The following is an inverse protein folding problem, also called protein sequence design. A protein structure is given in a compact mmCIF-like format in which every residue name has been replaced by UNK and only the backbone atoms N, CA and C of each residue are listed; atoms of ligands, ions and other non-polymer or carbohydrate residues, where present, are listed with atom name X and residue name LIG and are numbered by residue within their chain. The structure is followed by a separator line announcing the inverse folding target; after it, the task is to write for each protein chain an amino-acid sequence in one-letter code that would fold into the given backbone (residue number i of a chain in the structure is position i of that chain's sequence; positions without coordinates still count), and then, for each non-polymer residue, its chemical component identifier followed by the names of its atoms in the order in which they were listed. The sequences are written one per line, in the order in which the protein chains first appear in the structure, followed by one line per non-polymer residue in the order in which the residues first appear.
data_IF_430515655507
#
_entry.id   IF_430515655507
#
_cell.length_a   1.000
_cell.length_b   1.000
_cell.length_c   1.000
_cell.angle_alpha   90.00
_cell.angle_beta   90.00
_cell.angle_gamma   90.00
#
_symmetry.space_group_name_H-M   'P 1'
#
loop_
_entity.id
_entity.type
_entity.pdbx_description
1 polymer ?
#
# COMPACT_ATOMS: atom_id res chain seq x y z
N UNK A 1 -23.47 4.73 -24.99
CA UNK A 1 -22.32 4.97 -24.86
C UNK A 1 -22.11 4.76 -23.72
N UNK A 2 -22.25 5.33 -22.80
CA UNK A 2 -22.32 5.53 -20.74
C UNK A 2 -22.68 3.97 -20.68
N UNK A 3 -24.28 3.43 -20.84
CA UNK A 3 -24.64 2.42 -20.48
C UNK A 3 -24.37 0.88 -21.00
N UNK A 4 -23.33 1.12 -22.40
CA UNK A 4 -22.54 -0.48 -22.18
C UNK A 4 -21.23 -0.45 -21.64
N UNK A 5 -20.72 0.71 -20.91
CA UNK A 5 -19.62 1.20 -20.19
C UNK A 5 -19.99 0.50 -19.35
N UNK A 6 -21.20 0.75 -18.27
CA UNK A 6 -21.89 0.59 -16.99
C UNK A 6 -22.06 -0.94 -17.07
N UNK A 7 -22.51 -1.38 -18.04
CA UNK A 7 -22.72 -3.22 -18.17
C UNK A 7 -21.43 -3.74 -18.12
N UNK A 8 -20.41 -3.50 -18.82
CA UNK A 8 -19.40 -3.99 -18.67
C UNK A 8 -18.86 -3.53 -17.43
N UNK A 9 -18.56 -2.72 -16.87
CA UNK A 9 -17.88 -2.84 -15.56
C UNK A 9 -19.09 -3.35 -14.66
N UNK A 10 -20.30 -3.67 -14.65
CA UNK A 10 -21.32 -4.52 -13.56
C UNK A 10 -20.84 -6.33 -14.02
N UNK A 11 -20.51 -6.39 -15.46
CA UNK A 11 -20.18 -7.85 -15.43
C UNK A 11 -18.10 -8.00 -15.31
N UNK A 12 -17.80 -7.13 -15.26
CA UNK A 12 -16.31 -7.16 -14.21
C UNK A 12 -16.71 -7.86 -12.92
N UNK A 13 -16.95 -6.91 -12.06
CA UNK A 13 -17.69 -6.87 -10.84
C UNK A 13 -18.20 -8.48 -10.47
N UNK A 14 -19.38 -9.17 -11.56
CA UNK A 14 -19.72 -9.98 -11.29
C UNK A 14 -19.10 -11.29 -11.43
N UNK A 15 -18.15 -11.01 -12.09
CA UNK A 15 -17.04 -12.37 -12.69
C UNK A 15 -16.21 -12.61 -11.42
N UNK A 16 -15.35 -11.20 -10.67
CA UNK A 16 -15.21 -11.27 -9.97
C UNK A 16 -15.53 -12.16 -8.39
N UNK A 17 -16.81 -11.54 -8.11
CA UNK A 17 -17.40 -11.91 -7.36
C UNK A 17 -17.93 -13.70 -7.55
N UNK A 18 -17.93 -14.16 -9.06
CA UNK A 18 -18.31 -15.34 -9.24
C UNK A 18 -17.19 -16.15 -8.70
N UNK A 19 -16.18 -15.53 -8.99
CA UNK A 19 -14.37 -16.41 -8.58
C UNK A 19 -14.59 -16.50 -6.74
N UNK A 20 -15.01 -15.01 -6.44
CA UNK A 20 -14.56 -14.98 -4.63
C UNK A 20 -16.26 -14.43 -4.44
N UNK A 21 -16.68 -15.13 -4.12
CA UNK A 21 -18.21 -15.05 -3.68
C UNK A 21 -18.25 -13.67 -2.03
N UNK A 22 -16.92 -13.96 -1.20
CA UNK A 22 -16.81 -12.90 0.15
C UNK A 22 -16.51 -11.65 -0.95
N UNK A 23 -16.20 -11.29 -2.13
CA UNK A 23 -16.41 -10.03 -2.60
C UNK A 23 -17.37 -9.32 -2.73
N UNK A 24 -18.33 -9.91 -2.42
CA UNK A 24 -19.68 -9.29 -2.25
C UNK A 24 -20.22 -8.62 -0.61
N UNK A 25 -19.68 -9.11 0.29
CA UNK A 25 -19.39 -8.98 1.84
C UNK A 25 -19.19 -7.77 2.76
N UNK A 26 -19.32 -7.42 3.79
CA UNK A 26 -18.73 -6.66 4.54
C UNK A 26 -17.30 -7.45 5.29
N UNK A 27 -16.64 -6.49 5.75
CA UNK A 27 -15.95 -6.85 6.93
C UNK A 27 -16.44 -6.10 8.04
N UNK A 28 -16.12 -6.92 9.28
CA UNK A 28 -16.98 -6.33 9.96
C UNK A 28 -16.72 -6.57 11.70
N UNK A 29 -16.51 -6.56 13.30
CA UNK A 29 -16.02 -7.20 13.98
C UNK A 29 -16.59 -8.93 14.38
N UNK A 30 -15.52 -9.28 14.62
CA UNK A 30 -15.42 -10.70 14.92
C UNK A 30 -16.39 -10.64 15.81
N UNK A 31 -16.91 -12.29 15.97
CA UNK A 31 -18.27 -12.35 16.54
C UNK A 31 -17.37 -13.10 18.10
N UNK A 32 -17.59 -13.13 19.13
CA UNK A 32 -16.95 -13.46 20.12
C UNK A 32 -17.86 -15.10 20.51
N UNK A 33 -16.98 -15.94 21.04
CA UNK A 33 -15.35 -15.50 21.44
C UNK A 33 -14.92 -15.84 19.89
N UNK A 34 -14.04 -14.75 20.21
CA UNK A 34 -13.11 -14.08 19.33
C UNK A 34 -11.75 -14.72 19.57
N UNK A 35 -10.19 -14.91 18.87
CA UNK A 35 -9.53 -15.29 19.10
C UNK A 35 -8.53 -14.26 20.07
N UNK A 36 -8.80 -12.69 19.53
CA UNK A 36 -8.41 -11.90 19.59
C UNK A 36 -9.17 -10.63 20.09
N UNK A 37 -8.97 -9.36 20.51
CA UNK A 37 -9.40 -8.43 20.68
C UNK A 37 -9.54 -7.34 19.32
N UNK A 38 -10.31 -6.94 18.79
CA UNK A 38 -10.50 -6.26 17.76
C UNK A 38 -10.39 -6.73 16.40
N UNK A 39 -10.09 -8.41 16.33
CA UNK A 39 -10.33 -9.00 15.10
C UNK A 39 -11.68 -8.58 14.54
N UNK A 40 -11.43 -9.21 12.63
CA UNK A 40 -12.59 -9.10 12.27
C UNK A 40 -13.12 -9.95 11.56
N UNK A 41 -14.30 -10.06 10.70
CA UNK A 41 -14.22 -11.26 9.87
C UNK A 41 -15.41 -10.11 8.78
N UNK A 42 -15.43 -11.43 7.61
CA UNK A 42 -16.01 -11.01 6.81
C UNK A 42 -17.27 -12.15 6.72
N UNK A 43 -18.49 -11.00 6.33
CA UNK A 43 -19.89 -11.88 6.48
C UNK A 43 -20.24 -11.35 4.97
N UNK A 44 -20.78 -12.26 4.47
CA UNK A 44 -21.81 -12.20 2.97
C UNK A 44 -22.87 -13.62 3.33
N UNK A 45 -24.16 -12.96 2.56
CA UNK A 45 -25.22 -13.72 2.56
C UNK A 45 -25.15 -14.04 1.06
N UNK A 46 -26.68 -15.16 1.07
CA UNK A 46 -26.90 -15.79 -0.77
C UNK A 46 -27.11 -14.43 -1.41
N UNK A 47 -28.33 -13.68 -0.66
CA UNK A 47 -28.36 -12.51 -0.94
C UNK A 47 -27.70 -11.22 -1.56
N UNK A 48 -26.07 -10.98 -0.49
CA UNK A 48 -25.02 -9.99 -1.16
C UNK A 48 -24.33 -10.86 -2.44
N UNK A 49 -24.42 -12.01 -2.59
CA UNK A 49 -23.67 -12.62 -3.67
C UNK A 49 -24.69 -12.85 -5.06
N UNK A 50 -26.15 -13.18 -5.05
CA UNK A 50 -26.85 -12.92 -6.13
C UNK A 50 -27.13 -11.81 -6.57
N UNK A 51 -27.67 -10.30 -5.34
CA UNK A 51 -27.45 -9.45 -6.08
C UNK A 51 -26.08 -8.67 -6.61
N UNK A 52 -25.07 -9.12 -6.20
CA UNK A 52 -23.69 -8.52 -5.75
C UNK A 52 -23.60 -6.96 -6.08
N UNK A 53 -22.47 -6.45 -5.43
CA UNK A 53 -22.47 -4.84 -5.56
C UNK A 53 -22.47 -4.11 -6.76
N UNK A 54 -23.40 -3.48 -7.12
CA UNK A 54 -23.87 -3.25 -8.69
C UNK A 54 -22.36 -1.75 -8.26
N UNK A 55 -22.27 -1.59 -9.59
CA UNK A 55 -21.09 -0.58 -10.02
C UNK A 55 -22.01 1.03 -9.33
N UNK A 56 -21.43 1.87 -8.74
CA UNK A 56 -22.28 3.21 -8.47
C UNK A 56 -21.55 3.82 -9.61
N UNK A 57 -22.87 4.67 -10.43
CA UNK A 57 -22.74 5.36 -11.21
C UNK A 57 -22.73 6.97 -10.84
N UNK A 58 -22.05 7.90 -10.93
CA UNK A 58 -21.97 8.85 -10.63
C UNK A 58 -21.24 10.43 -11.34
N UNK A 59 -22.27 11.26 -11.78
CA UNK A 59 -21.96 12.30 -12.84
C UNK A 59 -21.76 13.25 -12.28
N UNK A 60 -20.12 13.48 -12.23
CA UNK A 60 -19.48 14.81 -11.96
C UNK A 60 -19.92 16.30 -12.10
N UNK A 61 -20.20 16.96 -11.58
CA UNK A 61 -20.37 18.52 -11.89
C UNK A 61 -19.08 19.21 -11.98
N UNK A 62 -19.64 20.71 -12.65
CA UNK A 62 -18.33 21.28 -12.76
C UNK A 62 -17.61 22.16 -11.39
N UNK A 63 -18.68 22.13 -10.55
CA UNK A 63 -18.24 22.79 -9.13
C UNK A 63 -17.41 21.67 -8.57
N UNK A 64 -17.22 20.63 -8.79
CA UNK A 64 -16.89 18.65 -8.34
C UNK A 64 -15.46 18.52 -8.95
N UNK A 65 -15.55 19.32 -9.99
CA UNK A 65 -14.12 18.88 -11.13
C UNK A 65 -14.37 19.73 -11.83
N UNK A 66 -14.30 20.88 -12.38
CA UNK A 66 -14.34 22.04 -13.17
C UNK A 66 -13.57 21.78 -14.24
N UNK A 67 -12.99 20.65 -14.58
CA UNK A 67 -12.30 19.97 -15.96
C UNK A 67 -12.78 19.19 -16.76
N UNK A 68 -12.58 19.38 -18.40
CA UNK A 68 -12.97 17.89 -19.25
C UNK A 68 -12.03 17.13 -19.11
N UNK A 69 -12.64 15.66 -19.34
CA UNK A 69 -11.49 14.97 -19.43
C UNK A 69 -10.55 14.52 -20.35
N UNK A 70 -10.05 15.99 -21.52
CA UNK A 70 -9.02 16.21 -21.95
C UNK A 70 -7.80 17.17 -21.51
N UNK A 71 -8.73 18.15 -20.81
CA UNK A 71 -8.07 18.99 -20.05
C UNK A 71 -7.40 17.87 -18.80
N UNK A 72 -8.27 17.28 -17.90
CA UNK A 72 -7.70 16.42 -17.10
C UNK A 72 -6.31 15.48 -17.80
N UNK A 73 -6.02 14.79 -19.26
CA UNK A 73 -5.26 14.24 -19.31
C UNK A 73 -4.05 15.35 -19.40
N UNK A 74 -3.96 16.43 -20.05
CA UNK A 74 -3.23 16.93 -20.47
C UNK A 74 -2.15 17.24 -18.96
N UNK A 75 -3.02 18.01 -17.84
CA UNK A 75 -2.49 18.42 -16.57
C UNK A 75 -2.10 16.75 -15.52
N UNK A 76 -2.59 15.64 -16.55
CA UNK A 76 -1.82 14.25 -15.80
C UNK A 76 -2.58 13.99 -14.81
N UNK A 77 -3.88 13.89 -14.38
CA UNK A 77 -4.73 14.11 -13.52
C UNK A 77 -4.21 13.51 -11.90
N UNK A 78 -4.10 15.44 -11.96
CA UNK A 78 -3.41 15.94 -10.03
C UNK A 78 -4.05 15.34 -9.19
N UNK A 79 -3.71 14.97 -8.11
CA UNK A 79 -4.04 14.58 -6.95
C UNK A 79 -5.20 15.87 -6.48
N UNK A 80 -4.99 16.93 -6.64
CA UNK A 80 -6.05 18.18 -6.28
C UNK A 80 -7.12 18.10 -6.99
N UNK A 81 -7.23 17.51 -7.94
CA UNK A 81 -8.55 17.43 -8.52
C UNK A 81 -9.28 15.63 -8.06
N UNK A 82 -8.63 14.66 -7.54
CA UNK A 82 -8.97 13.46 -7.44
C UNK A 82 -9.34 13.57 -6.07
N UNK A 83 -10.33 14.16 -5.28
CA UNK A 83 -10.78 14.50 -4.11
C UNK A 83 -11.18 12.94 -3.38
N UNK A 84 -11.02 12.35 -2.60
CA UNK A 84 -11.23 11.12 -1.92
C UNK A 84 -12.96 11.04 -1.64
N UNK A 85 -13.75 11.97 -1.22
CA UNK A 85 -14.84 12.45 -0.77
C UNK A 85 -15.30 12.36 -2.20
N UNK A 86 -15.10 13.04 -3.27
CA UNK A 86 -15.56 13.17 -4.90
C UNK A 86 -15.54 11.95 -5.21
N UNK A 87 -14.55 11.29 -5.23
CA UNK A 87 -14.39 10.33 -6.37
C UNK A 87 -14.25 8.47 -5.78
N UNK A 88 -14.35 8.24 -4.61
CA UNK A 88 -14.09 7.27 -3.99
C UNK A 88 -15.01 6.43 -4.21
N UNK A 89 -14.91 4.97 -4.05
CA UNK A 89 -15.54 4.09 -4.44
C UNK A 89 -16.63 3.90 -3.17
N UNK A 90 -15.96 4.24 -1.83
CA UNK A 90 -16.66 4.44 -0.55
C UNK A 90 -17.50 5.81 -0.22
N UNK A 91 -19.13 5.27 -0.07
CA UNK A 91 -19.47 6.63 0.54
C UNK A 91 -18.84 7.50 1.81
N UNK A 92 -18.96 8.65 2.34
CA UNK A 92 -18.27 9.22 3.82
C UNK A 92 -19.32 8.73 4.55
N UNK A 93 -20.76 7.85 4.39
CA UNK A 93 -21.35 7.47 5.41
C UNK A 93 -21.33 5.64 5.30
N UNK A 94 -20.21 5.29 5.13
CA UNK A 94 -19.51 4.24 5.49
C UNK A 94 -19.83 3.74 7.03
N UNK A 95 -20.35 2.80 7.31
CA UNK A 95 -21.22 2.92 8.65
C UNK A 95 -19.13 2.20 9.18
N UNK A 96 -18.71 2.61 10.56
CA UNK A 96 -17.84 2.49 10.95
C UNK A 96 -17.60 1.08 11.74
N UNK A 97 -18.61 0.52 11.64
CA UNK A 97 -18.87 -0.95 12.14
C UNK A 97 -19.10 -2.11 10.95
N UNK A 98 -19.43 -1.72 9.52
CA UNK A 98 -19.53 -2.56 8.70
C UNK A 98 -19.18 -2.11 7.32
N UNK A 99 -17.99 -2.23 7.02
CA UNK A 99 -17.15 -1.66 5.78
C UNK A 99 -16.92 -3.10 4.44
N UNK A 100 -17.47 -2.14 3.58
CA UNK A 100 -17.68 -3.14 2.05
C UNK A 100 -16.35 -3.82 1.65
N UNK A 101 -16.49 -5.17 1.50
CA UNK A 101 -15.22 -5.93 1.37
C UNK A 101 -14.20 -4.60 -0.45
N UNK A 102 -15.52 -5.23 -1.48
CA UNK A 102 -15.26 -4.32 -2.81
C UNK A 102 -16.20 -3.82 -3.52
N UNK A 103 -15.89 -2.62 -4.08
CA UNK A 103 -16.98 -1.86 -4.65
C UNK A 103 -16.25 -1.27 -5.62
N UNK A 104 -16.63 -0.60 -6.88
CA UNK A 104 -16.69 -0.01 -8.27
C UNK A 104 -17.66 0.97 -7.95
N UNK A 105 -16.88 2.50 -8.62
CA UNK A 105 -17.63 3.48 -8.97
C UNK A 105 -16.70 4.19 -10.26
N UNK A 106 -18.21 4.39 -11.24
CA UNK A 106 -18.11 5.29 -12.52
C UNK A 106 -18.23 6.24 -12.41
N UNK A 107 -17.28 7.49 -11.87
CA UNK A 107 -17.25 9.00 -11.89
C UNK A 107 -17.62 9.41 -13.69
N UNK A 108 -18.06 10.15 -13.83
CA UNK A 108 -18.75 10.27 -15.23
C UNK A 108 -18.02 11.95 -15.31
N UNK A 109 -16.79 12.04 -15.77
CA UNK A 109 -16.63 13.87 -16.34
C UNK A 109 -17.03 13.90 -18.01
N UNK A 110 -17.20 15.64 -18.06
CA UNK A 110 -17.09 15.80 -19.36
C UNK A 110 -16.11 15.05 -20.54
N UNK A 111 -16.89 14.19 -21.17
CA UNK A 111 -15.65 13.77 -22.08
C UNK A 111 -15.05 12.54 -22.19
N UNK A 112 -15.06 12.00 -20.61
CA UNK A 112 -14.16 10.46 -20.17
C UNK A 112 -14.71 10.14 -18.96
N UNK A 113 -14.08 9.27 -18.01
CA UNK A 113 -14.95 8.18 -17.36
C UNK A 113 -13.24 8.48 -16.20
N UNK A 114 -13.34 8.56 -14.94
CA UNK A 114 -12.65 8.11 -13.37
C UNK A 114 -13.44 6.77 -13.07
N UNK A 115 -12.34 5.50 -13.15
CA UNK A 115 -13.11 4.04 -12.34
C UNK A 115 -12.52 4.16 -11.26
N UNK A 116 -13.15 4.07 -10.25
CA UNK A 116 -12.80 3.89 -9.12
C UNK A 116 -12.76 2.63 -8.08
N UNK A 117 -11.80 1.89 -8.13
CA UNK A 117 -11.84 0.59 -6.85
C UNK A 117 -11.47 0.21 -6.06
N UNK A 118 -11.87 -0.06 -5.04
CA UNK A 118 -11.96 0.00 -3.79
C UNK A 118 -11.97 -1.28 -3.55
N UNK A 119 -11.31 -2.01 -2.62
CA UNK A 119 -10.73 -3.19 -2.25
C UNK A 119 -10.05 -2.97 -0.52
N UNK A 120 -10.80 -3.77 0.39
CA UNK A 120 -10.86 -3.32 1.52
C UNK A 120 -8.95 -3.72 1.89
N UNK A 121 -8.22 -2.96 2.75
CA UNK A 121 -7.07 -3.81 3.05
C UNK A 121 -6.38 -5.14 3.86
N UNK A 122 -7.38 -5.85 4.62
CA UNK A 122 -7.57 -6.77 5.35
C UNK A 122 -7.83 -7.91 4.10
N UNK A 123 -8.33 -7.72 3.39
CA UNK A 123 -8.68 -9.02 2.29
C UNK A 123 -7.26 -9.07 1.72
N UNK A 124 -6.33 -8.37 1.24
CA UNK A 124 -5.73 -8.07 0.04
C UNK A 124 -4.73 -7.18 0.27
N UNK A 125 -3.39 -6.96 -0.44
CA UNK A 125 -2.32 -6.29 -0.80
C UNK A 125 -2.48 -6.01 -2.23
N UNK A 126 -1.43 -4.68 -2.49
CA UNK A 126 -1.14 -4.50 -3.92
C UNK A 126 -1.24 -5.35 -4.91
N UNK A 127 -0.45 -6.42 -4.51
CA UNK A 127 -0.43 -7.59 -5.65
C UNK A 127 -1.60 -8.01 -6.00
N UNK A 128 -2.86 -8.32 -4.79
CA UNK A 128 -3.94 -9.10 -4.93
C UNK A 128 -5.13 -7.52 -5.94
N UNK A 129 -4.76 -6.85 -5.87
CA UNK A 129 -5.40 -5.41 -6.33
C UNK A 129 -5.12 -5.23 -7.86
N UNK A 130 -3.70 -5.39 -8.20
CA UNK A 130 -3.80 -5.62 -9.18
C UNK A 130 -4.10 -7.08 -10.09
N UNK A 131 -4.11 -8.56 -9.52
CA UNK A 131 -4.63 -9.61 -9.89
C UNK A 131 -6.35 -9.34 -10.21
N UNK A 132 -7.12 -8.61 -9.07
CA UNK A 132 -8.22 -8.26 -9.60
C UNK A 132 -8.37 -7.37 -10.89
N UNK A 133 -8.05 -6.76 -10.68
CA UNK A 133 -8.19 -5.49 -11.87
C UNK A 133 -7.77 -6.09 -12.88
N UNK A 134 -6.62 -6.54 -13.19
CA UNK A 134 -6.00 -6.95 -14.62
C UNK A 134 -6.90 -8.55 -15.06
N UNK A 135 -7.83 -8.89 -14.58
CA UNK A 135 -8.71 -10.39 -14.81
C UNK A 135 -7.88 -11.21 -14.25
N UNK A 136 -6.39 -11.28 -13.74
CA UNK A 136 -5.85 -12.49 -13.85
C UNK A 136 -6.31 -13.40 -12.42
N UNK A 137 -7.00 -12.99 -11.66
CA UNK A 137 -7.88 -13.37 -10.92
C UNK A 137 -8.93 -14.47 -11.47
N UNK A 138 -9.15 -14.02 -12.26
CA UNK A 138 -10.32 -15.55 -13.50
C UNK A 138 -9.75 -16.57 -13.58
N UNK A 139 -8.45 -16.67 -13.86
CA UNK A 139 -7.32 -17.39 -15.12
C UNK A 139 -6.95 -18.19 -13.71
N UNK A 140 -7.11 -18.64 -12.37
CA UNK A 140 -6.96 -19.78 -11.70
C UNK A 140 -8.06 -20.94 -11.86
N UNK A 141 -8.72 -21.11 -12.73
CA UNK A 141 -9.19 -22.44 -13.12
C UNK A 141 -10.12 -23.57 -11.73
N UNK A 142 -9.80 -22.97 -10.36
CA UNK A 142 -10.60 -22.92 -9.66
C UNK A 142 -11.40 -22.38 -9.22
N UNK A 143 -12.72 -23.09 -10.52
CA UNK A 143 -14.19 -22.38 -10.01
C UNK A 143 -14.43 -23.31 -9.21
N UNK A 144 -15.36 -21.97 -7.89
CA UNK A 144 -15.41 -22.39 -6.56
C UNK A 144 -16.94 -23.83 -6.97
N UNK A 145 -16.43 -24.87 -7.12
CA UNK A 145 -17.61 -25.54 -7.33
C UNK A 145 -18.47 -25.42 -5.57
N UNK A 146 -19.87 -25.03 -6.04
CA UNK A 146 -20.66 -25.13 -4.99
C UNK A 146 -20.76 -25.80 -4.47
N UNK A 147 -20.43 -25.90 -2.95
CA UNK A 147 -20.78 -26.54 -1.70
C UNK A 147 -21.15 -25.29 -0.40
N UNK A 148 -22.04 -24.36 -1.15
CA UNK A 148 -22.71 -23.27 0.12
C UNK A 148 -22.73 -24.00 1.58
N UNK A 149 -22.07 -24.48 1.80
CA UNK A 149 -22.04 -24.56 3.29
C UNK A 149 -21.88 -23.13 4.29
N UNK A 150 -23.50 -22.19 4.20
CA UNK A 150 -23.14 -21.13 4.92
C UNK A 150 -22.46 -20.83 6.30
N UNK A 151 -21.53 -21.60 6.89
CA UNK A 151 -20.67 -21.83 8.22
C UNK A 151 -19.34 -20.78 7.60
N UNK A 152 -19.44 -19.60 7.69
CA UNK A 152 -18.08 -18.70 8.11
C UNK A 152 -16.63 -19.18 7.45
N UNK A 153 -17.13 -18.55 6.09
CA UNK A 153 -15.85 -18.78 5.31
C UNK A 153 -15.65 -17.37 5.62
N UNK A 154 -14.13 -17.94 6.47
CA UNK A 154 -12.91 -17.56 6.40
C UNK A 154 -12.03 -17.43 5.08
N UNK A 155 -11.16 -16.17 4.67
CA UNK A 155 -10.66 -16.62 3.54
C UNK A 155 -9.34 -17.21 4.18
N UNK A 156 -9.06 -18.13 3.16
CA UNK A 156 -7.56 -18.83 3.73
C UNK A 156 -6.58 -17.41 3.36
N UNK A 157 -6.32 -16.70 4.65
CA UNK A 157 -5.76 -15.74 4.91
C UNK A 157 -4.11 -16.42 4.86
N UNK A 158 -3.09 -15.95 4.98
CA UNK A 158 -1.99 -16.22 4.93
C UNK A 158 -1.67 -16.96 6.53
N UNK A 159 -2.01 -16.86 7.06
CA UNK A 159 -2.51 -17.42 8.45
C UNK A 159 -2.88 -19.08 8.15
N UNK A 160 -3.88 -19.17 7.36
CA UNK A 160 -4.28 -20.68 7.42
C UNK A 160 -3.00 -21.51 7.07
N UNK A 161 -2.73 -20.97 5.50
CA UNK A 161 -1.40 -21.67 4.85
C UNK A 161 -0.20 -22.00 5.56
N UNK A 162 -0.15 -20.41 6.06
CA UNK A 162 1.11 -20.85 7.09
C UNK A 162 1.20 -21.58 8.35
N UNK A 163 -0.09 -21.45 8.64
CA UNK A 163 -0.24 -22.53 9.65
C UNK A 163 -0.51 -24.14 10.02
N UNK A 164 -0.58 -24.61 8.49
CA UNK A 164 -0.15 -25.44 7.78
C UNK A 164 1.40 -25.82 7.92
N UNK A 165 2.21 -24.73 7.52
CA UNK A 165 3.82 -24.98 7.62
C UNK A 165 4.40 -24.65 8.87
N UNK A 166 3.36 -23.86 9.96
CA UNK A 166 4.35 -23.71 11.36
C UNK A 166 4.20 -24.81 12.19
N UNK A 167 2.94 -25.91 11.70
CA UNK A 167 2.77 -27.21 12.45
C UNK A 167 3.03 -28.09 12.03
N UNK A 168 4.02 -28.09 10.60
CA UNK A 168 5.23 -28.64 10.39
C UNK A 168 6.46 -28.97 11.40
N UNK A 169 6.66 -27.97 11.86
CA UNK A 169 7.93 -27.35 12.40
C UNK A 169 7.71 -27.13 14.25
N UNK A 170 7.65 -28.33 15.07
CA UNK A 170 7.80 -28.34 16.28
C UNK A 170 9.45 -27.66 16.97
N UNK A 171 10.32 -27.33 15.75
CA UNK A 171 11.25 -26.51 16.41
C UNK A 171 10.50 -24.55 16.66
N UNK A 172 9.56 -24.02 15.57
CA UNK A 172 9.29 -22.89 16.75
C UNK A 172 8.40 -23.34 17.39
N UNK A 173 7.49 -23.93 17.61
CA UNK A 173 6.81 -24.23 18.97
C UNK A 173 8.19 -24.48 20.42
N UNK A 174 9.14 -24.93 20.49
CA UNK A 174 9.95 -24.78 21.63
C UNK A 174 10.24 -24.12 21.55
N UNK A 175 10.60 -22.82 20.44
CA UNK A 175 11.31 -21.29 20.72
C UNK A 175 10.37 -20.65 21.34
N UNK A 176 9.52 -20.70 20.61
CA UNK A 176 8.38 -20.00 21.83
C UNK A 176 7.41 -20.04 23.05
N UNK A 177 8.09 -21.47 23.13
CA UNK A 177 7.41 -21.75 24.81
C UNK A 177 8.57 -21.26 25.78
N UNK A 178 9.66 -20.81 25.17
CA UNK A 178 10.62 -20.19 26.00
C UNK A 178 11.18 -19.18 26.49
N UNK A 179 10.38 -18.31 25.12
CA UNK A 179 10.83 -16.85 25.02
C UNK A 179 9.10 -16.31 25.81
N UNK A 180 9.43 -15.57 27.13
CA UNK A 180 8.74 -14.07 28.16
C UNK A 180 8.42 -13.56 26.66
N UNK A 181 7.22 -12.64 26.03
CA UNK A 181 7.39 -11.21 25.83
C UNK A 181 8.64 -10.53 25.91
N UNK A 182 9.32 -10.57 26.56
CA UNK A 182 10.25 -9.64 26.72
C UNK A 182 11.66 -10.83 26.42
N UNK A 183 11.49 -12.00 25.83
CA UNK A 183 13.31 -12.39 25.22
C UNK A 183 13.15 -12.41 23.91
N UNK A 184 11.47 -11.75 23.40
CA UNK A 184 12.09 -11.64 21.84
C UNK A 184 12.88 -10.63 21.45
N UNK A 185 13.90 -11.42 20.92
CA UNK A 185 15.05 -10.31 20.85
C UNK A 185 14.67 -8.88 20.01
N UNK A 186 14.69 -7.78 21.12
CA UNK A 186 15.05 -6.68 20.25
C UNK A 186 14.80 -6.24 18.50
N UNK A 187 16.20 -6.71 18.51
CA UNK A 187 16.59 -6.42 17.07
C UNK A 187 15.74 -7.06 15.67
N UNK A 188 14.95 -8.60 16.13
CA UNK A 188 14.05 -9.03 14.59
C UNK A 188 12.49 -9.02 14.69
N UNK A 189 12.46 -8.03 15.95
CA UNK A 189 11.06 -7.62 15.66
C UNK A 189 10.66 -6.20 15.64
N UNK A 190 11.63 -5.42 15.99
CA UNK A 190 11.52 -3.51 15.91
C UNK A 190 10.80 -3.38 15.05
N UNK A 191 9.84 -3.69 13.66
CA UNK A 191 9.02 -3.58 13.18
C UNK A 191 7.59 -3.27 13.95
N UNK A 192 7.30 -4.20 14.97
CA UNK A 192 6.31 -3.95 15.28
C UNK A 192 6.14 -4.15 16.88
N UNK A 193 5.46 -3.26 17.18
CA UNK A 193 4.97 -2.75 18.85
C UNK A 193 3.42 -2.67 19.15
N UNK A 194 3.16 -3.03 20.43
CA UNK A 194 2.04 -3.08 20.68
C UNK A 194 2.13 -1.55 20.91
N UNK A 195 1.10 -0.51 21.26
CA UNK A 195 0.90 0.74 21.56
C UNK A 195 -0.51 0.65 22.04
N UNK A 196 -1.23 1.20 22.92
CA UNK A 196 -2.39 1.38 23.22
C UNK A 196 -2.92 2.71 22.01
N UNK A 197 -3.83 2.77 20.84
CA UNK A 197 -3.88 3.63 19.97
C UNK A 197 -4.56 4.34 21.29
N UNK A 198 -3.76 5.77 21.86
CA UNK A 198 -4.11 6.97 22.13
C UNK A 198 -5.67 7.32 21.02
N UNK A 199 -5.96 7.81 21.47
CA UNK A 199 -7.29 8.56 20.25
C UNK A 199 -6.11 9.69 20.05
N UNK A 200 -5.80 9.75 18.70
CA UNK A 200 -5.18 10.46 17.91
C UNK A 200 -6.19 11.34 18.20
N UNK A 201 -5.79 12.84 18.81
CA UNK A 201 -6.53 14.06 19.06
C UNK A 201 -6.50 14.55 18.02
N UNK A 202 -7.04 14.21 16.91
CA UNK A 202 -7.28 14.92 15.24
C UNK A 202 -7.62 16.00 15.38
N UNK A 203 -7.17 17.14 16.20
CA UNK A 203 -7.50 18.33 16.29
C UNK A 203 -7.26 19.44 15.54
N UNK A 204 -5.67 19.05 14.99
CA UNK A 204 -5.25 19.62 14.39
C UNK A 204 -5.09 19.02 12.66
N UNK A 205 -5.64 19.23 11.73
CA UNK A 205 -5.77 18.97 10.63
C UNK A 205 -4.48 19.66 9.80
N UNK A 206 -3.70 18.87 9.54
CA UNK A 206 -2.31 18.99 9.33
C UNK A 206 -3.00 19.11 8.10
N UNK A 207 -2.75 20.39 7.35
CA UNK A 207 -2.69 20.82 5.73
C UNK A 207 -1.45 19.81 5.31
N UNK A 208 -2.37 18.90 4.89
CA UNK A 208 -0.95 17.75 3.75
C UNK A 208 -1.39 18.06 2.29
N UNK A 209 -0.39 18.06 1.64
CA UNK A 209 -0.27 18.55 -0.01
C UNK A 209 0.28 17.11 -0.36
N UNK A 210 -0.45 16.69 -1.71
CA UNK A 210 0.27 15.54 -2.64
C UNK A 210 0.92 15.77 -3.39
N UNK A 211 1.70 15.76 -4.38
CA UNK A 211 2.34 15.77 -5.49
C UNK A 211 2.39 14.70 -6.60
N UNK A 212 2.38 14.31 -7.16
CA UNK A 212 2.75 13.29 -8.34
C UNK A 212 4.02 14.00 -9.57
N UNK A 213 5.53 13.26 -8.93
CA UNK A 213 6.53 13.49 -9.60
C UNK A 213 6.93 12.50 -10.92
N UNK A 214 7.58 13.07 -11.50
CA UNK A 214 7.43 11.85 -12.98
C UNK A 214 9.16 12.38 -12.74
N UNK A 215 9.79 11.13 -12.55
CA UNK A 215 11.16 10.48 -12.73
C UNK A 215 11.63 9.78 -13.60
N UNK A 216 12.47 10.56 -14.86
CA UNK A 216 13.12 9.86 -15.97
C UNK A 216 13.81 8.60 -15.65
N UNK A 217 13.39 7.33 -16.70
CA UNK A 217 14.16 6.07 -15.92
C UNK A 217 15.77 6.38 -16.38
N UNK A 218 16.00 7.07 -17.39
CA UNK A 218 17.58 6.68 -17.72
C UNK A 218 18.13 7.61 -16.45
N UNK A 219 17.07 8.62 -15.92
CA UNK A 219 17.84 9.29 -14.60
C UNK A 219 17.88 8.85 -13.65
N UNK A 220 16.94 7.85 -13.31
CA UNK A 220 17.42 6.81 -12.15
C UNK A 220 18.08 5.37 -12.64
N UNK A 221 18.54 5.22 -13.68
CA UNK A 221 19.86 4.16 -14.27
C UNK A 221 21.14 4.93 -14.12
N UNK A 222 21.55 6.11 -14.14
CA UNK A 222 22.26 6.97 -13.75
C UNK A 222 22.20 7.09 -12.35
N UNK A 223 21.61 7.42 -11.55
CA UNK A 223 21.58 7.33 -10.17
C UNK A 223 22.05 5.80 -9.60
N UNK A 224 21.22 4.97 -9.78
CA UNK A 224 21.66 3.54 -9.46
C UNK A 224 23.47 3.69 -9.63
N UNK A 225 23.68 3.40 -11.25
CA UNK A 225 24.71 3.53 -11.64
C UNK A 225 26.26 4.36 -10.55
N UNK A 226 25.86 5.26 -10.49
CA UNK A 226 26.86 6.53 -9.06
C UNK A 226 26.71 5.67 -8.03
N UNK A 227 25.88 5.30 -7.50
CA UNK A 227 25.05 4.75 -5.79
C UNK A 227 26.28 3.33 -6.00
N UNK A 228 26.11 2.62 -7.17
CA UNK A 228 27.07 1.21 -7.02
C UNK A 228 28.38 1.52 -7.16
N UNK A 229 28.61 2.80 -7.88
CA UNK A 229 30.50 3.05 -7.94
C UNK A 229 30.75 2.80 -6.40
N UNK A 230 30.31 3.76 -5.17
CA UNK A 230 30.59 3.05 -3.94
C UNK A 230 29.72 2.73 -3.37
N UNK A 231 29.39 1.66 -3.99
CA UNK A 231 28.59 0.22 -2.78
C UNK A 231 29.38 -0.99 -2.23
N UNK A 232 31.11 -0.49 -2.63
CA UNK A 232 32.15 -1.70 -2.05
C UNK A 232 31.45 -2.72 -2.44
N UNK A 233 30.97 -3.16 -3.98
CA UNK A 233 30.20 -4.02 -3.92
C UNK A 233 29.35 -5.14 -4.00
N UNK A 234 28.45 -4.16 -2.67
CA UNK A 234 27.34 -4.28 -2.37
C UNK A 234 26.44 -4.04 -3.66
N UNK A 235 24.89 -5.18 -4.01
CA UNK A 235 24.50 -4.34 -4.58
C UNK A 235 23.24 -3.88 -4.28
N UNK A 236 22.99 -3.20 -5.38
CA UNK A 236 21.73 -1.92 -4.84
C UNK A 236 20.63 -2.13 -6.33
N UNK A 237 19.34 -2.43 -5.97
CA UNK A 237 18.53 -1.90 -7.00
C UNK A 237 18.07 -0.61 -7.27
N UNK A 238 17.50 -0.95 -8.91
CA UNK A 238 17.26 0.89 -9.28
C UNK A 238 16.09 0.96 -7.76
N UNK A 239 15.37 0.73 -7.41
CA UNK A 239 14.38 0.84 -6.11
C UNK A 239 14.59 1.39 -5.31
N UNK A 240 15.90 0.76 -4.36
CA UNK A 240 16.90 0.76 -3.56
C UNK A 240 17.14 2.50 -3.87
N UNK A 241 18.05 2.43 -4.73
CA UNK A 241 18.47 3.77 -5.20
C UNK A 241 17.45 5.20 -5.28
N UNK A 242 16.07 4.72 -5.79
CA UNK A 242 14.77 5.91 -5.98
C UNK A 242 14.00 6.25 -4.24
N UNK A 243 14.63 4.42 -3.57
CA UNK A 243 13.86 5.18 -2.11
C UNK A 243 14.77 6.03 -1.57
N UNK A 244 16.45 5.35 -1.32
CA UNK A 244 17.38 6.05 -1.02
C UNK A 244 17.27 8.18 -1.66
N UNK A 245 16.87 7.79 -2.59
CA UNK A 245 17.12 9.58 -2.75
C UNK A 245 15.88 10.20 -2.42
N UNK A 246 14.58 9.35 -2.24
CA UNK A 246 13.51 10.13 -1.52
C UNK A 246 13.68 10.19 -0.20
N UNK A 247 14.14 9.69 0.44
CA UNK A 247 14.16 9.28 1.73
C UNK A 247 15.19 10.92 2.33
N UNK A 248 16.17 10.90 1.85
CA UNK A 248 17.35 11.76 1.95
C UNK A 248 16.58 13.56 1.55
N UNK A 249 15.83 13.04 0.29
CA UNK A 249 14.94 14.73 -0.11
C UNK A 249 13.75 15.31 0.67
N UNK A 250 13.10 14.26 1.12
CA UNK A 250 11.87 14.45 1.74
C UNK A 250 12.66 14.57 3.39
N UNK A 251 13.54 13.91 3.85
CA UNK A 251 14.54 14.52 5.91
C UNK A 251 14.96 15.95 5.29
N UNK A 252 15.72 16.31 4.63
CA UNK A 252 16.08 17.57 4.14
C UNK A 252 14.67 18.79 4.09
N UNK A 253 14.10 18.48 3.36
CA UNK A 253 12.39 19.52 3.48
C UNK A 253 12.03 19.55 4.56
N UNK A 254 12.00 18.33 5.80
CA UNK A 254 11.30 18.16 6.69
C UNK A 254 12.20 18.81 8.09
N UNK A 255 13.36 19.39 7.53
CA UNK A 255 14.59 19.44 9.01
C UNK A 255 14.27 20.90 9.47
N UNK A 256 13.48 21.99 8.81
CA UNK A 256 13.48 22.91 9.54
C UNK A 256 12.25 22.13 10.58
N UNK A 257 11.19 21.74 10.57
CA UNK A 257 9.96 21.17 10.82
C UNK A 257 10.38 20.44 12.16
N UNK A 258 11.33 19.29 11.83
CA UNK A 258 11.69 18.70 12.87
C UNK A 258 12.97 18.98 14.00
N UNK A 259 13.31 20.19 13.39
CA UNK A 259 14.31 20.72 14.78
C UNK A 259 14.25 21.11 15.72
N UNK A 260 12.88 22.19 16.00
CA UNK A 260 12.03 22.18 16.97
C UNK A 260 11.78 21.50 18.25
N UNK A 261 12.03 19.97 17.99
CA UNK A 261 12.25 18.95 18.58
C UNK A 261 13.86 18.18 18.92
N UNK A 262 14.89 18.28 19.92
CA UNK A 262 15.71 17.83 19.97
C UNK A 262 15.96 16.34 20.25
N UNK A 263 14.98 15.90 20.55
CA UNK A 263 14.63 14.49 20.56
C UNK A 263 14.81 13.52 19.51
N UNK A 264 14.56 14.24 18.09
CA UNK A 264 14.70 13.60 17.05
C UNK A 264 16.00 13.55 16.44
N UNK A 265 16.34 12.41 16.55
CA UNK A 265 17.99 12.25 15.87
C UNK A 265 18.05 11.32 14.93
N UNK A 266 16.72 10.49 14.46
CA UNK A 266 17.28 9.74 13.57
C UNK A 266 15.48 9.62 12.80
N UNK A 267 15.73 9.16 11.93
CA UNK A 267 14.77 8.60 10.89
C UNK A 267 14.64 6.78 10.66
N UNK A 268 13.77 6.56 10.38
CA UNK A 268 12.74 5.21 10.00
C UNK A 268 12.60 5.23 8.63
N UNK A 269 12.56 4.41 7.55
CA UNK A 269 12.31 4.25 6.66
C UNK A 269 11.24 3.13 6.48
N UNK A 270 9.77 2.86 6.65
CA UNK A 270 9.22 1.46 6.98
C UNK A 270 9.01 1.12 5.21
N UNK A 271 8.83 -0.25 4.92
CA UNK A 271 8.68 -0.41 3.24
C UNK A 271 8.41 -1.66 3.12
N UNK A 272 6.68 -1.92 2.66
CA UNK A 272 6.43 -3.15 2.66
C UNK A 272 6.89 -3.84 1.72
N UNK A 273 7.33 -5.56 2.13
CA UNK A 273 7.78 -6.32 1.23
C UNK A 273 7.09 -7.33 1.00
N UNK A 274 6.63 -7.82 -0.45
CA UNK A 274 6.12 -8.78 -0.58
C UNK A 274 6.77 -9.85 -0.44
N UNK A 275 6.05 -10.94 0.58
CA UNK A 275 6.57 -12.30 0.87
C UNK A 275 6.17 -13.77 0.22
N UNK A 276 5.56 -13.75 -0.73
CA UNK A 276 4.62 -14.29 -1.38
C UNK A 276 6.67 -15.41 -2.34
N UNK A 277 7.08 -15.56 -2.35
CA UNK A 277 8.44 -15.84 -2.75
C UNK A 277 9.57 -15.81 -1.72
N UNK A 278 9.20 -15.44 -0.72
CA UNK A 278 10.53 -15.83 0.46
C UNK A 278 9.86 -16.60 1.24
N UNK A 279 9.05 -17.74 1.05
CA UNK A 279 9.09 -18.99 1.31
C UNK A 279 9.53 -20.04 1.57
N UNK A 280 10.38 -20.91 1.62
CA UNK A 280 10.69 -22.48 1.16
C UNK A 280 9.52 -22.82 0.44
N UNK A 281 8.53 -22.89 0.85
CA UNK A 281 7.21 -23.17 -0.42
C UNK A 281 6.64 -21.79 -1.02
N UNK A 282 6.74 -21.18 -2.10
CA UNK A 282 6.78 -19.60 -2.23
C UNK A 282 5.00 -20.22 -2.39
N UNK A 283 3.88 -18.69 -1.67
CA UNK A 283 2.96 -18.98 -2.48
C UNK A 283 2.67 -18.68 -3.86
N UNK A 284 1.43 -19.37 -4.45
CA UNK A 284 1.04 -19.08 -6.09
C UNK A 284 1.27 -17.72 -6.11
N UNK A 285 1.79 -17.08 -7.59
CA UNK A 285 1.31 -15.78 -8.23
C UNK A 285 0.01 -15.14 -8.02
N UNK A 286 -0.85 -16.21 -8.06
CA UNK A 286 -2.40 -16.04 -8.18
C UNK A 286 -2.93 -16.06 -6.54
N UNK A 287 -2.06 -15.74 -5.61
CA UNK A 287 -2.74 -15.73 -4.14
C UNK A 287 -2.83 -14.56 -3.98
N UNK A 288 -4.24 -14.77 -3.70
CA UNK A 288 -4.95 -13.12 -3.98
C UNK A 288 -4.88 -12.09 -2.41
N UNK A 289 -4.68 -13.10 -1.41
CA UNK A 289 -4.85 -12.45 0.27
C UNK A 289 -3.53 -11.82 0.21
N UNK A 290 -3.88 -10.88 1.90
CA UNK A 290 -2.40 -9.99 1.82
C UNK A 290 -1.31 -11.14 2.26
N UNK A 291 -0.38 -10.75 1.37
CA UNK A 291 1.20 -11.55 1.62
C UNK A 291 2.19 -10.45 1.67
N UNK A 292 2.16 -9.59 2.51
CA UNK A 292 3.24 -8.23 2.89
C UNK A 292 3.60 -8.29 4.39
N UNK A 293 5.06 -7.92 4.48
CA UNK A 293 5.63 -7.75 5.78
C UNK A 293 6.31 -6.29 5.83
N UNK A 294 6.78 -5.69 6.46
CA UNK A 294 7.62 -4.93 7.02
C UNK A 294 9.20 -4.52 7.26
N UNK A 295 9.97 -4.44 5.96
CA UNK A 295 10.88 -3.91 6.31
C UNK A 295 10.58 -2.83 7.09
N UNK A 296 12.36 -2.43 7.87
CA UNK A 296 12.79 -1.22 8.10
C UNK A 296 14.28 -0.87 8.32
N UNK A 297 14.36 0.24 7.44
CA UNK A 297 16.01 1.14 7.06
C UNK A 297 15.99 2.02 8.53
N UNK A 298 16.75 2.13 9.19
CA UNK A 298 16.88 3.38 10.12
C UNK A 298 18.55 4.06 10.02
N UNK A 299 18.72 5.40 10.43
CA UNK A 299 19.61 6.06 9.88
C UNK A 299 19.62 7.76 10.65
N UNK A 300 20.65 8.19 11.19
CA UNK A 300 20.76 9.24 11.96
C UNK A 300 20.43 10.19 11.07
N UNK A 301 19.68 11.57 11.11
CA UNK A 301 19.44 12.37 10.29
C UNK A 301 20.61 13.04 9.81
N UNK A 302 21.47 13.16 10.71
CA UNK A 302 22.84 14.33 9.97
C UNK A 302 23.20 13.19 8.68
N UNK A 303 23.50 12.02 8.48
CA UNK A 303 23.61 11.15 7.15
C UNK A 303 22.71 11.75 6.18
N UNK A 304 20.88 11.55 6.69
CA UNK A 304 20.42 12.01 5.21
C UNK A 304 20.42 12.92 4.85
N UNK A 305 20.81 13.82 5.73
CA UNK A 305 20.92 15.56 5.12
C UNK A 305 21.66 15.62 4.22
N UNK A 306 22.82 14.54 4.09
CA UNK A 306 24.25 14.68 3.35
C UNK A 306 23.71 14.43 2.03
N UNK A 307 24.35 14.92 1.11
CA UNK A 307 24.00 14.53 -0.64
C UNK A 307 24.97 14.30 -1.18
N UNK A 308 25.81 13.66 -0.43
CA UNK A 308 26.70 12.76 -1.69
C UNK A 308 26.61 11.27 -1.64
N UNK A 309 27.07 10.99 -2.87
CA UNK A 309 26.48 9.60 -3.38
C UNK A 309 26.98 8.82 -2.71
N UNK A 310 27.88 8.63 -1.98
CA UNK A 310 28.21 7.88 -0.39
C UNK A 310 27.32 7.87 0.24
N UNK A 311 26.79 8.97 0.92
CA UNK A 311 25.98 8.99 1.94
C UNK A 311 24.52 8.19 1.03
N UNK A 312 24.22 8.62 0.19
CA UNK A 312 23.20 7.77 -0.57
C UNK A 312 23.59 6.54 -1.18
N UNK A 313 24.77 5.95 -1.33
CA UNK A 313 24.66 4.60 -1.62
C UNK A 313 24.82 3.80 -0.13
N UNK A 314 25.26 4.62 0.79
CA UNK A 314 24.46 4.04 1.96
C UNK A 314 23.62 3.79 2.83
N UNK A 315 22.50 4.97 2.62
CA UNK A 315 21.34 5.11 2.51
C UNK A 315 20.68 2.75 1.93
N UNK A 316 20.84 3.25 0.31
CA UNK A 316 20.23 2.41 -0.68
C UNK A 316 20.60 1.08 0.18
N UNK A 317 21.85 0.99 0.30
CA UNK A 317 22.90 -0.47 0.54
C UNK A 317 21.98 -0.80 2.32
N UNK A 318 21.67 0.12 2.90
CA UNK A 318 20.84 0.30 4.19
C UNK A 318 19.48 -0.60 4.35
N UNK A 319 18.56 -0.13 3.16
CA UNK A 319 17.33 -0.23 2.53
C UNK A 319 17.17 -1.90 2.16
N UNK A 320 18.67 -2.17 1.46
CA UNK A 320 18.63 -3.58 0.54
C UNK A 320 18.62 -4.42 1.94
N UNK A 321 19.70 -4.24 2.75
CA UNK A 321 19.44 -4.81 4.02
C UNK A 321 18.36 -5.29 4.73
N UNK A 322 17.77 -4.41 4.93
CA UNK A 322 16.49 -4.00 5.72
C UNK A 322 15.26 -4.96 4.93
N UNK A 323 15.35 -5.34 3.86
CA UNK A 323 14.48 -6.09 2.76
C UNK A 323 14.89 -7.22 2.53
N UNK A 324 16.42 -7.35 2.65
CA UNK A 324 16.30 -9.21 2.88
C UNK A 324 16.53 -9.35 4.48
N UNK A 325 16.79 -9.01 5.37
CA UNK A 325 15.89 -8.82 6.74
C UNK A 325 14.77 -9.55 6.60
N UNK A 326 13.66 -9.46 5.76
CA UNK A 326 12.58 -9.94 5.89
C UNK A 326 12.46 -11.29 4.91
N UNK A 327 12.93 -12.52 5.54
CA UNK A 327 13.28 -13.88 5.26
C UNK A 327 12.42 -15.04 5.79
N UNK A 328 12.36 -16.18 5.77
CA UNK A 328 11.36 -17.27 6.30
C UNK A 328 11.87 -17.07 7.51
N UNK A 329 12.54 -17.04 8.61
CA UNK A 329 12.86 -16.74 10.29
C UNK A 329 12.12 -15.93 10.32
N UNK A 330 12.03 -14.42 10.06
CA UNK A 330 11.32 -13.55 10.05
C UNK A 330 9.94 -13.71 10.40
N UNK A 331 9.48 -14.17 8.29
CA UNK A 331 8.06 -14.05 8.65
C UNK A 331 7.05 -15.25 9.56
N UNK A 332 7.90 -16.19 9.82
CA UNK A 332 7.85 -17.63 10.53
C UNK A 332 7.70 -16.54 12.02
N UNK A 333 8.51 -15.71 12.93
CA UNK A 333 8.05 -15.39 13.89
C UNK A 333 6.74 -14.71 13.67
N UNK A 334 6.78 -13.38 13.14
CA UNK A 334 5.64 -12.57 12.88
C UNK A 334 4.15 -13.11 12.45
N UNK A 335 4.26 -14.56 11.72
CA UNK A 335 2.96 -14.92 12.03
C UNK A 335 2.90 -15.90 13.28
N UNK A 336 3.96 -16.19 13.87
CA UNK A 336 3.79 -17.27 15.68
C UNK A 336 3.83 -15.96 16.45
N UNK A 337 4.03 -15.18 16.42
CA UNK A 337 3.21 -13.72 17.00
C UNK A 337 1.82 -13.61 17.49
N UNK A 338 1.57 -12.95 15.89
CA UNK A 338 0.34 -12.94 15.34
C UNK A 338 -0.81 -13.86 16.11
N UNK A 339 -0.06 -15.22 16.08
CA UNK A 339 -1.28 -16.63 15.89
C UNK A 339 -1.18 -16.76 17.57
N UNK A 340 -0.06 -16.94 18.54
CA UNK A 340 0.15 -17.00 19.60
C UNK A 340 0.44 -15.86 20.59
N UNK A 341 0.30 -14.45 20.12
CA UNK A 341 0.11 -13.20 21.30
C UNK A 341 -0.73 -13.16 22.20
N UNK A 342 -0.89 -12.57 23.34
CA UNK A 342 -2.03 -12.72 24.68
C UNK A 342 -3.03 -12.39 24.20
N UNK A 343 -3.98 -13.03 23.83
CA UNK A 343 -5.72 -13.06 23.40
C UNK A 343 -5.72 -12.01 23.84
N UNK A 344 -5.45 -10.77 24.93
CA UNK A 344 -5.95 -9.95 25.58
C UNK A 344 -5.73 -8.30 24.60
N UNK A 345 -4.55 -8.80 23.83
CA UNK A 345 -4.21 -7.54 23.30
C UNK A 345 -4.65 -7.76 22.02
N UNK A 346 -5.11 -6.27 21.71
CA UNK A 346 -5.71 -5.85 20.90
C UNK A 346 -4.93 -5.55 19.71
N UNK A 347 -5.56 -6.15 18.14
CA UNK A 347 -4.27 -6.75 17.14
C UNK A 347 -4.87 -5.32 16.34
N UNK A 348 -5.43 -4.39 16.78
CA UNK A 348 -5.65 -3.05 15.73
C UNK A 348 -4.51 -2.30 16.85
N UNK A 349 -3.64 -2.50 18.00
CA UNK A 349 -2.53 -1.64 18.58
C UNK A 349 -1.12 -2.16 18.15
N UNK A 350 -1.32 -3.55 17.44
CA UNK A 350 -0.47 -3.96 16.47
C UNK A 350 0.23 -2.90 15.41
N UNK A 351 1.14 -2.06 15.64
CA UNK A 351 1.89 -0.97 14.58
C UNK A 351 2.81 -1.53 14.14
N UNK A 352 3.13 -0.59 13.04
CA UNK A 352 4.90 -0.68 12.54
C UNK A 352 5.23 0.52 13.79
N UNK A 353 6.79 0.01 14.22
CA UNK A 353 7.07 0.29 15.24
C UNK A 353 7.83 1.66 14.95
N UNK A 354 6.79 2.64 15.97
CA UNK A 354 7.61 4.12 16.32
C UNK A 354 7.33 5.04 15.08
N UNK A 355 6.55 4.58 14.05
CA UNK A 355 6.09 5.43 12.76
C UNK A 355 5.64 7.05 13.76
N UNK A 356 6.05 7.94 13.90
CA UNK A 356 5.60 9.49 13.64
C UNK A 356 6.37 9.80 12.41
N UNK A 357 4.95 10.10 11.81
CA UNK A 357 5.58 10.44 10.19
C UNK A 357 4.37 11.80 10.25
N UNK A 358 3.70 12.38 10.94
CA UNK A 358 3.56 13.88 11.28
C UNK A 358 4.14 14.63 12.00
N UNK A 359 4.48 14.00 13.09
CA UNK A 359 5.37 14.78 14.09
C UNK A 359 6.83 14.14 13.80
N UNK A 360 7.22 13.09 13.63
CA UNK A 360 8.66 12.73 13.63
C UNK A 360 9.05 12.64 12.25
N UNK A 361 10.47 12.24 12.34
CA UNK A 361 11.07 11.60 10.81
C UNK A 361 11.22 11.07 10.21
N UNK A 362 10.00 9.89 10.72
CA UNK A 362 10.06 8.72 9.71
C UNK A 362 9.25 8.66 8.65
N UNK A 363 9.37 7.53 7.90
CA UNK A 363 8.74 7.80 6.87
C UNK A 363 8.28 6.13 5.89
N UNK A 364 7.29 6.11 5.24
CA UNK A 364 6.88 5.02 4.40
C UNK A 364 7.14 5.39 3.00
N UNK A 365 7.54 4.03 1.85
CA UNK A 365 7.65 4.18 0.97
C UNK A 365 7.13 2.57 0.31
N UNK A 366 6.21 2.81 -0.18
CA UNK A 366 5.29 1.55 -1.06
C UNK A 366 5.75 1.62 -2.69
N UNK A 367 5.79 0.36 -3.42
CA UNK A 367 5.92 0.31 -4.70
C UNK A 367 4.80 -0.90 -5.11
N UNK A 368 3.99 0.41 -5.99
CA UNK A 368 3.26 -0.17 -6.90
C UNK A 368 3.84 -0.68 -8.25
N UNK A 369 4.66 -0.27 -8.70
CA UNK A 369 5.68 -0.03 -9.76
C UNK A 369 5.18 -1.44 -10.75
N UNK A 370 5.25 -2.86 -10.21
CA UNK A 370 4.95 -3.83 -10.80
C UNK A 370 3.72 -4.53 -10.71
N UNK A 371 2.92 -3.40 -10.46
CA UNK A 371 1.27 -4.36 -10.30
C UNK A 371 0.78 -3.47 -11.87
N UNK A 372 0.11 -4.56 -12.42
CA UNK A 372 -0.50 -4.28 -14.00
C UNK A 372 -1.79 -3.93 -13.93
N UNK A 373 -1.62 -2.48 -14.02
CA UNK A 373 -2.83 -1.45 -13.81
C UNK A 373 -3.21 -1.21 -14.75
N UNK A 374 -2.01 -1.11 -16.00
CA UNK A 374 -1.92 -0.47 -16.85
C UNK A 374 -2.50 -1.59 -17.93
N UNK A 375 -2.37 -2.68 -18.15
CA UNK A 375 -3.56 -4.01 -18.47
C UNK A 375 -4.63 -3.56 -18.38
N UNK A 376 -5.29 -3.80 -17.05
CA UNK A 376 -6.72 -2.98 -16.83
C UNK A 376 -7.05 -2.73 -18.01
N UNK A 377 -8.06 -3.64 -18.61
CA UNK A 377 -9.28 -2.77 -19.82
C UNK A 377 -10.24 -3.11 -19.45
N UNK A 378 -10.79 -3.86 -18.14
CA UNK A 378 -12.16 -4.05 -17.68
C UNK A 378 -13.24 -4.63 -18.49
N UNK A 379 -12.98 -4.74 -19.45
CA UNK A 379 -13.70 -5.37 -20.71
C UNK A 379 -14.26 -4.29 -21.66
N UNK A 380 -14.19 -2.75 -21.28
CA UNK A 380 -14.81 -2.09 -21.81
C UNK A 380 -14.60 -1.73 -23.03
N UNK A 381 -13.60 -2.12 -23.54
CA UNK A 381 -13.09 -2.20 -25.40
C UNK A 381 -12.79 -0.54 -25.72
N UNK A 382 -12.51 0.42 -24.57
CA UNK A 382 -11.87 1.51 -24.55
C UNK A 382 -10.58 2.00 -24.46
N UNK A 383 -9.71 0.72 -24.20
CA UNK A 383 -8.52 0.31 -24.08
C UNK A 383 -8.11 0.58 -23.00
N UNK A 384 -6.62 0.42 -22.26
CA UNK A 384 -5.94 1.16 -21.02
C UNK A 384 -6.38 2.05 -20.46
N UNK A 385 -6.17 2.40 -19.31
CA UNK A 385 -6.39 3.59 -18.54
C UNK A 385 -5.08 3.97 -19.15
N UNK A 386 -5.36 5.74 -19.49
CA UNK A 386 -4.42 6.74 -19.19
C UNK A 386 -3.48 6.76 -18.28
N UNK A 387 -4.30 6.97 -17.02
CA UNK A 387 -3.58 7.42 -15.80
C UNK A 387 -3.96 6.26 -14.70
N UNK A 388 -3.35 5.82 -13.91
CA UNK A 388 -3.72 5.60 -12.64
C UNK A 388 -2.92 6.34 -11.64
N UNK A 389 -4.31 6.30 -10.67
CA UNK A 389 -3.79 7.66 -9.45
C UNK A 389 -4.27 6.93 -8.29
N UNK A 390 -3.85 6.65 -7.39
CA UNK A 390 -4.23 7.06 -5.93
C UNK A 390 -4.72 8.47 -5.01
N UNK A 391 -6.28 8.43 -4.88
CA UNK A 391 -6.89 9.35 -3.95
C UNK A 391 -6.26 10.28 -3.18
N UNK A 392 -6.39 11.32 -3.31
CA UNK A 392 -5.02 11.79 -2.02
C UNK A 392 -5.32 11.36 -0.73
N UNK A 393 -4.67 11.70 -0.07
CA UNK A 393 -4.42 10.90 1.41
C UNK A 393 -3.91 12.47 2.15
N UNK A 394 -4.25 12.51 3.91
CA UNK A 394 -3.61 13.37 4.20
C UNK A 394 -2.78 12.39 5.41
N UNK A 395 -1.61 11.94 4.60
CA UNK A 395 -0.65 10.69 5.16
C UNK A 395 0.80 11.51 5.43
N UNK A 396 1.04 12.63 5.85
CA UNK A 396 2.36 12.98 5.91
C UNK A 396 3.75 12.42 5.81
N UNK A 397 4.77 12.21 5.24
CA UNK A 397 5.60 11.55 5.10
C UNK A 397 5.79 9.96 4.15
N UNK A 398 4.60 9.82 3.84
CA UNK A 398 4.44 8.98 2.87
C UNK A 398 4.83 9.23 1.26
N UNK A 399 5.60 8.29 0.64
CA UNK A 399 5.71 8.30 -0.83
C UNK A 399 5.30 6.95 -1.65
N UNK A 400 4.42 6.56 -2.75
CA UNK A 400 3.76 5.84 -3.32
C UNK A 400 4.92 5.86 -4.49
N UNK A 401 5.32 4.70 -5.29
CA UNK A 401 5.98 4.25 -6.74
C UNK A 401 5.14 3.98 -7.32
N UNK A 402 4.26 4.85 -8.51
CA UNK A 402 2.99 4.32 -8.89
C UNK A 402 3.10 3.33 -9.86
N UNK A 403 2.14 2.73 -10.43
CA UNK A 403 2.38 1.19 -11.44
C UNK A 403 3.11 1.97 -12.68
N UNK A 404 4.35 0.98 -12.94
CA UNK A 404 4.47 1.53 -14.07
C UNK A 404 3.94 1.35 -15.62
N UNK A 405 4.09 2.48 -16.37
CA UNK A 405 3.45 2.36 -18.17
C UNK A 405 4.52 2.15 -18.74
N UNK A 406 4.42 1.09 -19.29
CA UNK A 406 5.50 0.68 -20.18
C UNK A 406 5.53 1.80 -21.65
N UNK A 407 4.16 2.16 -21.80
CA UNK A 407 4.56 3.51 -22.74
C UNK A 407 5.01 4.61 -22.58
N UNK A 408 5.40 4.99 -21.44
CA UNK A 408 5.93 6.29 -20.93
C UNK A 408 7.65 5.69 -20.43
N UNK A 409 8.52 6.95 -20.44
CA UNK A 409 9.73 6.93 -20.19
C UNK A 409 10.20 7.38 -18.73
N UNK A 410 9.41 6.82 -18.37
CA UNK A 410 9.49 7.87 -16.44
C UNK A 410 8.67 7.01 -15.46
N UNK A 411 9.00 7.31 -14.19
CA UNK A 411 8.54 6.19 -13.09
C UNK A 411 7.34 7.67 -12.54
N UNK A 412 6.59 7.65 -11.91
CA UNK A 412 5.56 8.52 -11.44
C UNK A 412 5.06 7.92 -9.98
N UNK A 413 5.96 9.31 -8.95
CA UNK A 413 5.95 8.86 -7.55
C UNK A 413 4.79 9.95 -6.79
N UNK A 414 4.41 9.62 -5.86
CA UNK A 414 3.18 10.25 -5.10
C UNK A 414 3.95 10.26 -4.16
N UNK A 415 4.06 11.67 -3.70
CA UNK A 415 5.02 12.29 -2.50
C UNK A 415 3.66 13.28 -1.93
N UNK A 416 3.93 13.03 -0.42
CA UNK A 416 2.54 13.47 0.38
C UNK A 416 3.50 14.06 1.53
N UNK A 417 3.28 15.19 2.08
CA UNK A 417 4.04 16.13 3.05
C UNK A 417 2.96 17.40 3.58
N UNK A 418 3.60 18.16 4.19
CA UNK A 418 2.85 18.85 4.77
C UNK A 418 3.28 19.96 3.61
N UNK A 419 2.09 21.36 3.73
CA UNK A 419 2.47 22.02 2.96
C UNK A 419 3.74 23.40 2.91
N UNK A 420 4.12 23.40 3.61
CA UNK A 420 5.64 23.85 3.69
C UNK A 420 6.64 22.89 3.62
N UNK A 421 7.01 21.78 3.90
CA UNK A 421 7.39 21.04 3.70
C UNK A 421 7.63 20.22 2.12
N UNK A 422 6.73 20.23 1.14
CA UNK A 422 6.01 20.23 0.19
C UNK A 422 7.29 21.37 -0.65
N UNK A 423 6.54 22.33 -0.45
CA UNK A 423 6.77 23.86 -1.09
C UNK A 423 9.01 23.71 -1.13
N UNK A 424 9.37 23.14 0.42
CA UNK A 424 10.76 23.15 0.39
C UNK A 424 11.47 21.81 -0.43
N UNK A 425 10.16 21.13 -0.47
CA UNK A 425 11.44 19.66 -1.55
C UNK A 425 11.28 20.23 -3.01
N UNK A 426 10.76 21.19 -3.33
CA UNK A 426 9.97 21.42 -4.75
C UNK A 426 11.14 22.26 -5.27
N UNK A 427 11.86 22.96 -3.98
CA UNK A 427 13.21 23.67 -4.19
C UNK A 427 14.83 22.82 -3.92
N UNK A 428 14.81 21.61 -4.05
CA UNK A 428 15.34 21.11 -3.39
C UNK A 428 16.30 20.85 -4.89
N UNK A 429 17.28 21.61 -5.03
CA UNK A 429 17.90 21.08 -6.24
C UNK A 429 18.76 19.90 -6.78
N UNK A 430 18.95 19.17 -5.54
CA UNK A 430 19.81 18.04 -5.29
C UNK A 430 18.67 16.79 -5.75
N UNK A 431 17.60 17.26 -5.61
CA UNK A 431 16.23 15.90 -5.52
C UNK A 431 15.60 16.67 -7.38
N UNK A 432 15.54 18.37 -7.52
CA UNK A 432 14.83 18.13 -8.81
C UNK A 432 15.82 17.65 -10.19
N UNK A 433 17.11 17.50 -9.92
CA UNK A 433 17.57 17.71 -10.93
C UNK A 433 17.00 16.19 -11.61
N UNK A 434 16.17 15.02 -10.44
CA UNK A 434 15.76 13.79 -11.18
C UNK A 434 14.90 14.00 -11.57
N UNK A 435 13.70 14.98 -11.43
CA UNK A 435 12.62 14.99 -11.82
C UNK A 435 12.33 16.01 -13.11
N UNK A 436 11.70 15.21 -14.05
CA UNK A 436 10.79 15.68 -15.21
C UNK A 436 9.26 16.91 -15.17
N UNK A 437 8.80 16.19 -14.40
CA UNK A 437 7.58 17.15 -14.06
C UNK A 437 6.94 16.85 -12.61
N UNK A 438 6.42 17.96 -12.54
CA UNK A 438 5.65 17.98 -11.34
C UNK A 438 4.24 18.14 -11.27
N UNK A 439 3.59 16.84 -10.96
CA UNK A 439 1.90 17.43 -11.11
C UNK A 439 1.31 17.47 -9.49
N UNK A 440 0.26 18.81 -9.40
CA UNK A 440 0.15 19.04 -7.85
C UNK A 440 -1.61 19.85 -8.10
#
# INVERSE_FOLDING_TARGET
MLQSVVSRLNNFVRKNVDAKPYLSGYVVSARKPSKHVGAVEIRFTDRDFVEYPKVNVRHLTADEVPYSYEELKEMGLPPSVIKPEVVSALSESADEERAPVFRVQANVVEGGLIVSVYLHHCISDGTGIGLLISGSLLQDGHSFKRHLDCKGYQTPCLSQRLDALADQNSIVRQELSYSSPNQINDRQLQCKTFKPTSKVNSNASIQGRGCVISIPLAGLAGLKEALEAHAGGSFISQNDALQALIWHSMTRARIPSLSADSSIKESKLLIPVNIRNKLKKPLPDSYFGAAIDFASAKLPLPHLVCSSDTALATSAIAIRRAIEGVNEPYIRQAIALARYGDPKDDVRDLQASNMDRSKGADMYVTSWEKLKCYEATFEMGIGPPDWVRKPWSRDPGSCIVLPRDERKDYLEVVIQMTEDDMARLLKDQEFMKYVSRVID
#
